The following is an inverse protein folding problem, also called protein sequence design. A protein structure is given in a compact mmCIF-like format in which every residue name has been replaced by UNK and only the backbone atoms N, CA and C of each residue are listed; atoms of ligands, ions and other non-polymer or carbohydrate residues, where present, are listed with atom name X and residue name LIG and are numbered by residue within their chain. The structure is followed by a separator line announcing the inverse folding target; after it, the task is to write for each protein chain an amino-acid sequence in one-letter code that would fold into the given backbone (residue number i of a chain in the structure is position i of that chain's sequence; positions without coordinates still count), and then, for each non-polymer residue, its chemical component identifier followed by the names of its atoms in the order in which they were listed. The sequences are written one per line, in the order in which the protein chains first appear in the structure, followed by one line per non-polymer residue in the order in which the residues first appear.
data_IF_641991332370
#
_entry.id   IF_641991332370
#
_cell.length_a   1.000
_cell.length_b   1.000
_cell.length_c   1.000
_cell.angle_alpha   90.00
_cell.angle_beta   90.00
_cell.angle_gamma   90.00
#
_symmetry.space_group_name_H-M   'P 1'
#
loop_
_entity.id
_entity.type
_entity.pdbx_description
1 polymer ?
#
# COMPACT_ATOMS: atom_id res chain seq x y z
N UNK A 1 -1.86 -11.46 6.95
CA UNK A 1 -2.93 -10.87 5.76
C UNK A 1 -2.53 -11.45 4.21
N UNK A 2 -3.10 -12.16 3.34
CA UNK A 2 -2.55 -11.91 2.05
C UNK A 2 -3.55 -10.41 1.62
N UNK A 3 -2.48 -9.57 1.26
CA UNK A 3 -3.35 -8.27 0.79
C UNK A 3 -2.86 -8.79 -1.05
N UNK A 4 -3.85 -8.18 -1.71
CA UNK A 4 -3.89 -8.25 -3.32
C UNK A 4 -3.04 -6.64 -3.77
N UNK A 5 -2.86 -5.82 -3.17
CA UNK A 5 -2.66 -4.46 -3.32
C UNK A 5 -1.72 -4.40 -4.48
N UNK A 6 -0.64 -4.82 -4.09
CA UNK A 6 0.56 -5.62 -5.43
C UNK A 6 0.09 -5.64 -6.77
N UNK A 7 -0.75 -6.89 -6.31
CA UNK A 7 -2.06 -7.59 -7.88
C UNK A 7 -2.16 -6.72 -8.72
N UNK A 8 -3.42 -5.55 -7.95
CA UNK A 8 -3.92 -4.54 -8.83
C UNK A 8 -3.33 -3.68 -8.74
N UNK A 9 -2.50 -3.09 -7.93
CA UNK A 9 -1.54 -1.87 -8.78
C UNK A 9 -0.66 -2.50 -10.28
N UNK A 10 -0.19 -3.26 -10.21
CA UNK A 10 0.68 -3.95 -11.05
C UNK A 10 -0.10 -3.92 -12.63
N UNK A 11 -1.65 -4.14 -12.38
CA UNK A 11 -2.78 -5.10 -13.40
C UNK A 11 -2.78 -3.55 -13.87
N UNK A 12 -3.32 -2.27 -13.46
CA UNK A 12 -3.27 -0.42 -13.42
C UNK A 12 -2.00 -0.20 -13.85
N UNK A 13 -1.14 -0.80 -13.87
CA UNK A 13 0.21 -0.22 -15.03
C UNK A 13 1.01 0.45 -13.77
N UNK A 14 0.51 0.87 -12.30
CA UNK A 14 0.75 2.18 -11.05
C UNK A 14 2.24 1.26 -10.33
N UNK A 15 2.77 2.82 -10.50
CA UNK A 15 3.97 2.28 -9.24
C UNK A 15 3.19 2.97 -7.92
N UNK A 16 4.30 2.42 -6.58
CA UNK A 16 3.59 2.76 -5.43
C UNK A 16 3.52 3.73 -5.34
N UNK A 17 4.07 4.86 -5.97
CA UNK A 17 4.07 6.65 -5.29
C UNK A 17 2.62 6.86 -6.32
N UNK A 18 2.19 6.50 -7.27
CA UNK A 18 1.26 6.44 -8.03
C UNK A 18 -0.29 6.24 -7.22
N UNK A 19 0.29 4.91 -6.74
CA UNK A 19 -1.37 4.50 -6.09
C UNK A 19 -0.97 5.30 -4.77
N UNK A 20 -0.17 5.96 -4.03
CA UNK A 20 0.20 6.85 -3.08
C UNK A 20 -0.81 7.94 -2.93
N UNK A 21 -0.27 8.74 -4.10
CA UNK A 21 -0.50 9.75 -5.04
C UNK A 21 -2.46 10.12 -4.85
N UNK A 22 -2.85 9.18 -5.51
CA UNK A 22 -4.60 8.53 -5.71
C UNK A 22 -4.78 8.73 -4.73
N UNK A 23 -4.43 7.54 -3.30
CA UNK A 23 -5.25 7.58 -1.78
C UNK A 23 -4.71 8.77 -1.16
N UNK A 24 -4.24 9.83 -1.35
CA UNK A 24 -3.65 10.91 -0.68
C UNK A 24 -3.05 10.36 0.29
N UNK A 25 -2.36 9.15 0.30
CA UNK A 25 -1.13 8.71 1.24
C UNK A 25 0.14 8.63 1.06
N UNK A 26 1.09 8.50 1.80
CA UNK A 26 2.64 8.18 1.66
C UNK A 26 2.94 7.15 0.60
N UNK A 27 3.83 7.11 -0.17
CA UNK A 27 3.88 5.70 -0.88
C UNK A 27 4.94 4.77 0.75
N UNK A 28 5.52 5.21 1.59
CA UNK A 28 5.23 4.65 2.32
C UNK A 28 4.39 3.72 3.51
N UNK A 29 3.22 4.00 3.06
CA UNK A 29 2.14 3.47 3.62
C UNK A 29 1.33 2.43 2.56
N UNK A 30 1.86 2.61 1.25
CA UNK A 30 1.51 1.74 0.34
C UNK A 30 2.37 0.71 0.57
N UNK A 31 4.04 0.91 0.65
CA UNK A 31 4.72 -0.36 1.14
C UNK A 31 4.50 -0.93 1.98
N UNK A 32 3.83 -0.28 3.32
CA UNK A 32 4.10 -1.33 4.42
C UNK A 32 2.50 -2.34 4.17
N UNK A 33 1.12 -1.39 3.44
CA UNK A 33 0.45 -2.70 2.83
C UNK A 33 0.97 -3.62 1.98
N UNK A 34 1.31 -3.44 1.10
CA UNK A 34 2.60 -4.49 0.62
C UNK A 34 2.52 -5.34 0.91
N UNK A 35 3.29 -5.06 1.91
CA UNK A 35 4.83 -6.11 2.83
C UNK A 35 3.88 -6.42 4.13
N UNK A 36 2.75 -6.05 4.35
CA UNK A 36 2.41 -6.93 5.17
C UNK A 36 2.31 -6.36 6.63
N UNK A 37 3.31 -5.33 6.96
CA UNK A 37 3.95 -4.37 7.94
C UNK A 37 3.11 -3.39 8.86
N UNK A 38 1.83 -3.57 7.84
CA UNK A 38 0.79 -3.29 8.71
C UNK A 38 0.15 -4.04 9.84
N UNK A 39 0.72 -3.63 11.13
CA UNK A 39 0.22 -3.84 12.34
C UNK A 39 -0.13 -2.89 13.20
N UNK A 40 -1.26 -2.34 12.65
CA UNK A 40 -2.33 -1.43 13.15
C UNK A 40 -2.52 -1.68 14.74
N UNK A 41 -2.00 -2.11 15.23
CA UNK A 41 -1.97 -2.31 17.11
C UNK A 41 -1.21 -1.49 18.43
N UNK A 42 -0.55 -0.49 18.34
CA UNK A 42 0.20 0.62 18.76
C UNK A 42 -1.44 1.60 18.30
N UNK A 43 -1.56 1.64 19.89
CA UNK A 43 -2.51 2.76 20.37
C UNK A 43 -2.00 4.35 20.57
N UNK A 44 -2.89 5.62 20.49
CA UNK A 44 -2.19 6.48 20.81
C UNK A 44 -1.76 6.67 22.07
#
# INVERSE_FOLDING_TARGET
MRNRVRELRAECGWSQAELAGKLEVSRQTVNAIETGRYDPSLPL
#
